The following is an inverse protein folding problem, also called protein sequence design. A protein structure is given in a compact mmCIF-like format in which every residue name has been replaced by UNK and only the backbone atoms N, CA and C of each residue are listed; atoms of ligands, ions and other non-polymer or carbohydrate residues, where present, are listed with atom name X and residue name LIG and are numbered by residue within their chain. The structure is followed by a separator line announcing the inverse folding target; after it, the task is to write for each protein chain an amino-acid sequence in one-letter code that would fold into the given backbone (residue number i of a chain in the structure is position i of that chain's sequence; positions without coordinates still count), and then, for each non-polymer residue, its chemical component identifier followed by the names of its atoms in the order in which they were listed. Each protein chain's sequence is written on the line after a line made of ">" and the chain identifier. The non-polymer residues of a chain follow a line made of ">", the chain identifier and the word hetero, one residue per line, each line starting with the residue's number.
data_IF_655632009555
#
_entry.id   IF_655632009555
#
_cell.length_a   1.000
_cell.length_b   1.000
_cell.length_c   1.000
_cell.angle_alpha   90.00
_cell.angle_beta   90.00
_cell.angle_gamma   90.00
#
_symmetry.space_group_name_H-M   'P 1'
#
loop_
_entity.id
_entity.type
_entity.pdbx_description
1 polymer ?
#
# COMPACT_ATOMS: atom_id res chain seq x y z
N UNK A 1 22.68 -13.71 -8.32
CA UNK A 1 22.76 -12.22 -6.97
C UNK A 1 21.72 -11.65 -6.90
N UNK A 2 20.37 -11.96 -6.66
CA UNK A 2 19.41 -11.04 -6.96
C UNK A 2 19.19 -10.07 -5.91
N UNK A 3 19.27 -8.53 -6.62
CA UNK A 3 19.22 -7.35 -5.75
C UNK A 3 18.62 -7.59 -4.51
N UNK A 4 19.12 -6.44 -3.94
CA UNK A 4 18.49 -6.78 -2.79
C UNK A 4 17.31 -5.75 -2.70
N UNK A 5 16.06 -6.30 -2.48
CA UNK A 5 14.56 -5.47 -2.62
C UNK A 5 14.03 -4.82 -1.70
N UNK A 6 14.19 -3.93 -1.45
CA UNK A 6 13.89 -3.22 -0.11
C UNK A 6 11.96 -2.69 -0.37
N UNK A 7 11.22 -3.74 0.22
CA UNK A 7 10.15 -3.90 0.62
C UNK A 7 9.74 -2.42 1.75
N UNK A 8 8.94 -1.36 1.57
CA UNK A 8 8.37 -0.23 2.41
C UNK A 8 6.66 -0.22 2.45
N UNK A 9 6.52 -0.01 3.58
CA UNK A 9 5.03 0.14 3.74
C UNK A 9 4.83 2.08 3.38
N UNK A 10 3.79 2.35 2.90
CA UNK A 10 3.35 3.63 1.92
C UNK A 10 2.14 3.48 2.29
N UNK A 11 1.79 4.87 2.73
CA UNK A 11 0.39 5.43 2.57
C UNK A 11 -0.01 6.53 1.60
N UNK A 12 -1.49 6.21 1.24
CA UNK A 12 -2.06 7.23 -0.04
C UNK A 12 -2.70 7.94 0.97
N UNK A 13 -3.24 9.45 0.47
CA UNK A 13 -4.56 9.92 1.16
C UNK A 13 -5.50 9.49 -0.17
N UNK A 14 -7.12 8.97 0.65
CA UNK A 14 -8.25 9.30 -0.38
C UNK A 14 -9.39 10.02 0.00
N UNK A 15 -10.30 9.70 -1.37
CA UNK A 15 -11.48 10.78 -0.99
C UNK A 15 -11.78 10.60 0.47
N UNK A 16 -12.37 11.44 0.94
CA UNK A 16 -13.70 11.36 2.06
C UNK A 16 -12.60 11.39 3.76
N UNK A 17 -11.15 11.75 3.34
CA UNK A 17 -10.17 12.37 4.88
C UNK A 17 -9.72 10.59 4.97
N UNK A 18 -9.73 9.69 3.94
CA UNK A 18 -9.38 8.41 4.42
C UNK A 18 -7.55 8.32 3.30
N UNK A 19 -7.50 7.17 4.06
CA UNK A 19 -5.74 6.80 3.42
C UNK A 19 -6.27 5.27 3.55
N UNK A 20 -5.19 4.73 2.59
CA UNK A 20 -4.96 3.54 2.03
C UNK A 20 -3.36 3.22 1.85
N UNK A 21 -3.32 2.27 2.02
CA UNK A 21 -1.63 1.39 2.13
C UNK A 21 -1.64 0.40 1.20
N UNK A 22 0.00 0.59 0.64
CA UNK A 22 0.57 -0.28 -0.38
C UNK A 22 1.99 -0.41 -0.22
N UNK A 23 2.27 -1.74 -0.58
CA UNK A 23 3.77 -2.13 -0.41
C UNK A 23 4.81 -1.15 -1.91
N UNK A 24 5.39 -0.43 -1.53
CA UNK A 24 6.75 -0.11 -2.88
C UNK A 24 7.74 -0.85 -2.66
N UNK A 25 8.12 -1.57 -3.61
CA UNK A 25 9.30 -2.45 -3.83
C UNK A 25 10.45 -1.50 -4.70
N UNK A 26 11.53 -1.70 -4.12
CA UNK A 26 12.40 -0.94 -4.64
C UNK A 26 14.03 -1.24 -4.91
N UNK A 27 14.34 -1.75 -6.43
CA UNK A 27 13.43 -2.07 -7.22
C UNK A 27 12.17 -2.31 -7.23
N UNK A 28 11.73 -2.31 -8.34
CA UNK A 28 10.30 -3.29 -8.73
C UNK A 28 10.71 -4.58 -9.08
N UNK A 29 9.92 -5.41 -9.04
CA UNK A 29 10.18 -6.64 -9.01
C UNK A 29 9.24 -7.56 -10.08
N UNK A 30 9.67 -8.22 -11.21
CA UNK A 30 9.09 -8.76 -12.05
C UNK A 30 7.96 -10.23 -11.77
N UNK A 31 6.62 -9.83 -11.78
CA UNK A 31 5.75 -11.07 -11.14
C UNK A 31 5.85 -12.28 -12.34
N UNK A 32 6.59 -13.44 -11.96
CA UNK A 32 6.10 -14.21 -12.39
C UNK A 32 5.66 -14.82 -14.21
N UNK A 33 4.19 -14.90 -13.15
CA UNK A 33 3.04 -15.64 -13.94
C UNK A 33 2.31 -14.45 -15.11
N UNK A 34 2.41 -12.83 -14.69
CA UNK A 34 2.01 -11.98 -15.65
C UNK A 34 2.91 -11.11 -16.84
N UNK A 35 4.26 -11.51 -16.64
CA UNK A 35 5.80 -11.20 -16.92
C UNK A 35 5.70 -9.46 -16.67
N UNK A 36 5.10 -8.81 -15.95
CA UNK A 36 4.82 -7.69 -15.20
C UNK A 36 6.00 -6.94 -14.61
N UNK A 37 6.05 -6.08 -14.65
CA UNK A 37 7.53 -5.31 -13.81
C UNK A 37 6.28 -4.51 -13.12
N UNK A 38 6.29 -4.96 -11.63
CA UNK A 38 5.38 -4.43 -10.11
C UNK A 38 6.27 -3.57 -9.32
N UNK A 39 5.40 -2.46 -8.56
CA UNK A 39 6.60 -1.49 -8.30
C UNK A 39 5.72 -0.94 -7.24
N UNK A 40 4.35 -1.39 -7.07
CA UNK A 40 3.55 -0.69 -5.95
C UNK A 40 2.43 -1.88 -6.01
N UNK A 41 1.99 -2.38 -5.03
CA UNK A 41 0.44 -3.10 -4.57
C UNK A 41 0.03 -2.82 -3.42
N UNK A 42 -1.18 -2.41 -3.96
CA UNK A 42 -2.77 -1.77 -3.11
C UNK A 42 -2.68 -2.93 -2.15
N UNK A 43 -3.16 -2.54 -0.64
CA UNK A 43 -3.37 -3.68 0.29
C UNK A 43 -4.87 -3.45 0.75
N UNK A 44 -5.51 -2.93 -0.02
CA UNK A 44 -7.34 -2.59 -0.28
C UNK A 44 -7.42 -2.48 1.47
N UNK A 45 -7.10 -2.13 2.49
CA UNK A 45 -6.49 -1.46 3.56
C UNK A 45 -6.86 -0.46 3.90
N UNK A 46 -8.22 0.43 4.25
CA UNK A 46 -8.97 1.94 4.16
C UNK A 46 -9.03 1.90 5.72
N UNK A 47 -7.89 3.62 5.91
CA UNK A 47 -8.42 3.40 7.49
C UNK A 47 -8.99 5.49 7.65
N UNK A 48 -9.79 5.56 8.87
CA UNK A 48 -10.11 7.14 8.52
C UNK A 48 -8.67 8.14 9.02
N UNK A 49 -7.97 9.10 8.37
CA UNK A 49 -7.09 9.80 8.46
C UNK A 49 -7.33 10.30 10.29
N UNK A 50 -8.64 11.15 10.44
CA UNK A 50 -8.58 11.88 11.79
C UNK A 50 -10.25 11.34 12.12
N UNK A 51 -10.56 9.84 12.75
CA UNK A 51 -11.50 9.50 13.03
C UNK A 51 -12.10 10.12 14.07
N UNK A 52 -13.34 10.44 13.94
CA UNK A 52 -14.02 11.42 15.18
C UNK A 52 -15.26 10.93 16.31
N UNK A 53 -15.44 9.85 15.66
CA UNK A 53 -15.86 8.76 16.63
C UNK A 53 -15.41 7.25 17.09
N UNK A 54 -16.19 6.57 17.95
CA UNK A 54 -15.28 5.13 17.95
C UNK A 54 -16.06 3.83 16.75
N UNK A 55 -16.82 4.13 16.42
CA UNK A 55 -17.13 3.45 15.07
C UNK A 55 -15.99 3.96 14.08
N UNK A 56 -15.82 4.65 13.80
CA UNK A 56 -14.58 4.96 12.69
C UNK A 56 -13.34 4.83 13.26
N UNK A 57 -13.22 4.47 14.45
CA UNK A 57 -11.85 4.32 15.11
C UNK A 57 -11.63 2.32 14.94
N UNK A 58 -12.48 1.74 15.12
CA UNK A 58 -12.76 0.53 14.94
C UNK A 58 -13.34 0.10 13.31
N UNK A 59 -13.75 0.71 12.50
CA UNK A 59 -13.18 0.63 11.19
C UNK A 59 -11.84 0.04 10.58
#
# INVERSE_FOLDING_TARGET
>A
MSECKTVTLRTRPLKKGMLSFYLDYYPGYRDQETMKTIRHEGLNIYIYANPKNQRERDF
#
